data_IF_807898721840
#
_entry.id   IF_807898721840
#
_cell.length_a   1.000
_cell.length_b   1.000
_cell.length_c   1.000
_cell.angle_alpha   90.00
_cell.angle_beta   90.00
_cell.angle_gamma   90.00
#
_symmetry.space_group_name_H-M   'P 1'
#
loop_
_entity.id
_entity.type
_entity.pdbx_description
1 polymer ?
#
# COMPACT_ATOMS: atom_id res chain seq x y z
N UNK A 1 -8.44 -3.73 0.45
CA UNK A 1 -7.26 -2.61 0.36
C UNK A 1 -6.43 -2.07 1.28
N UNK A 2 -6.97 -2.02 2.17
CA UNK A 2 -5.68 -1.75 3.44
C UNK A 2 -5.13 -3.04 3.89
N UNK A 3 -6.13 -4.22 4.17
CA UNK A 3 -5.41 -5.71 4.43
C UNK A 3 -4.24 -6.09 3.65
N UNK A 4 -4.64 -5.91 2.43
CA UNK A 4 -3.63 -6.57 1.53
C UNK A 4 -2.53 -5.70 1.64
N UNK A 5 -2.55 -4.07 1.67
CA UNK A 5 -1.38 -3.24 1.68
C UNK A 5 -0.33 -3.89 3.03
N UNK A 6 -1.45 -4.17 4.45
CA UNK A 6 -0.51 -4.63 5.43
C UNK A 6 -0.30 -6.06 5.48
N UNK A 7 -0.70 -6.78 4.71
CA UNK A 7 -0.38 -8.07 4.42
C UNK A 7 1.31 -7.97 3.57
N UNK A 8 1.33 -7.39 2.60
CA UNK A 8 3.10 -7.06 1.43
C UNK A 8 3.76 -6.81 3.02
N UNK A 9 3.51 -5.56 3.68
CA UNK A 9 4.26 -4.83 4.44
C UNK A 9 4.82 -6.15 5.35
N UNK A 10 3.88 -6.88 5.87
CA UNK A 10 4.26 -7.91 7.13
C UNK A 10 5.21 -8.83 6.20
N UNK A 11 4.92 -9.13 5.31
CA UNK A 11 5.77 -10.48 4.33
C UNK A 11 7.38 -9.80 4.42
N UNK A 12 7.32 -8.77 3.85
CA UNK A 12 8.54 -8.22 3.19
C UNK A 12 9.32 -8.23 4.64
N UNK A 13 8.67 -8.00 5.83
CA UNK A 13 9.07 -7.12 6.94
C UNK A 13 10.01 -8.88 7.69
N UNK A 14 9.01 -9.95 7.28
CA UNK A 14 9.36 -11.30 7.74
C UNK A 14 10.39 -11.65 7.05
N UNK A 15 10.83 -11.48 5.76
CA UNK A 15 11.95 -12.42 5.21
C UNK A 15 13.02 -11.14 4.72
N UNK A 16 13.03 -10.20 5.62
CA UNK A 16 13.69 -9.08 5.86
C UNK A 16 14.20 -8.25 4.97
N UNK A 17 13.49 -7.64 3.90
CA UNK A 17 13.29 -7.24 2.72
C UNK A 17 13.46 -6.01 3.28
N UNK A 18 14.02 -5.45 2.31
CA UNK A 18 13.93 -3.08 2.76
C UNK A 18 14.17 -2.51 1.36
N UNK A 19 13.26 -2.28 0.97
CA UNK A 19 12.66 -1.44 1.62
C UNK A 19 10.82 -2.22 1.73
N UNK A 20 10.35 -2.02 3.19
CA UNK A 20 8.88 -2.56 3.45
C UNK A 20 8.32 -2.25 2.90
N UNK A 21 8.25 -1.20 2.43
CA UNK A 21 6.87 -0.74 1.77
C UNK A 21 6.58 -1.25 0.71
N UNK A 22 5.05 -1.24 0.13
CA UNK A 22 4.88 -2.08 -1.05
C UNK A 22 5.06 -0.45 -2.28
N UNK A 23 4.44 -0.77 -3.54
CA UNK A 23 4.47 0.08 -4.41
C UNK A 23 3.20 0.02 -5.19
N UNK A 24 2.94 0.97 -6.42
CA UNK A 24 1.73 1.27 -7.08
C UNK A 24 1.56 0.18 -7.39
N UNK A 25 2.79 0.35 -8.41
CA UNK A 25 3.13 -0.74 -9.80
C UNK A 25 2.29 -2.50 -9.05
N UNK A 26 3.02 -2.50 -7.68
CA UNK A 26 2.65 -4.33 -7.12
C UNK A 26 0.93 -4.16 -6.57
N UNK A 27 0.39 -3.55 -5.80
CA UNK A 27 -0.98 -3.04 -6.36
C UNK A 27 -1.39 -2.87 -7.69
N UNK A 28 -0.98 -2.75 -8.23
CA UNK A 28 -2.07 -2.51 -9.98
C UNK A 28 -1.44 -3.97 -10.14
N UNK A 29 -0.70 -5.02 -10.24
CA UNK A 29 -0.83 -6.09 -10.55
C UNK A 29 -1.63 -7.12 -9.40
N UNK A 30 -1.56 -7.11 -8.73
CA UNK A 30 -2.95 -7.47 -7.40
C UNK A 30 -4.33 -7.47 -8.13
N UNK A 31 -4.59 -6.02 -7.89
CA UNK A 31 -5.79 -5.86 -8.44
C UNK A 31 -6.50 -6.24 -10.12
N UNK A 32 -5.14 -6.24 -10.93
CA UNK A 32 -5.63 -6.94 -12.07
C UNK A 32 -5.86 -8.27 -12.06
N UNK A 33 -5.26 -9.07 -11.23
CA UNK A 33 -5.21 -10.69 -11.17
C UNK A 33 -6.69 -10.37 -10.38
N UNK A 34 -6.98 -9.60 -9.28
CA UNK A 34 -8.29 -10.07 -8.48
C UNK A 34 -9.31 -9.17 -8.88
N UNK A 35 -9.62 -8.89 -10.80
CA UNK A 35 -10.38 -8.20 -11.55
C UNK A 35 -10.80 -7.04 -11.02
N UNK A 36 -10.22 -6.37 -10.06
CA UNK A 36 -10.34 -4.72 -9.72
C UNK A 36 -10.02 -3.69 -10.69
N UNK A 37 -10.90 -3.01 -11.27
CA UNK A 37 -10.60 -2.06 -12.17
C UNK A 37 -9.69 -0.94 -11.49
N UNK A 38 -8.78 -0.84 -12.26
CA UNK A 38 -7.76 0.44 -11.70
C UNK A 38 -8.13 1.83 -11.03
N UNK A 39 -9.37 2.50 -11.27
CA UNK A 39 -10.16 3.73 -11.07
C UNK A 39 -10.42 3.25 -9.56
N UNK A 40 -11.10 2.16 -9.38
CA UNK A 40 -11.95 1.54 -7.98
C UNK A 40 -10.33 1.50 -7.39
N UNK A 41 -9.34 1.09 -7.66
CA UNK A 41 -8.23 0.90 -6.61
C UNK A 41 -7.41 1.93 -6.87
N UNK A 42 -7.48 3.32 -7.62
CA UNK A 42 -6.63 4.46 -6.84
C UNK A 42 -7.70 5.22 -6.19
N UNK A 43 -9.29 4.88 -6.19
CA UNK A 43 -10.10 5.66 -5.30
C UNK A 43 -9.87 4.93 -3.95
N UNK A 44 -9.67 3.64 -4.01
CA UNK A 44 -9.36 3.09 -2.46
C UNK A 44 -8.09 3.76 -1.36
N UNK A 45 -7.22 4.01 -2.99
CA UNK A 45 -5.64 4.41 -2.06
C UNK A 45 -6.00 5.80 -1.68
N UNK A 46 -6.83 6.44 -2.38
CA UNK A 46 -6.88 7.83 -2.52
C UNK A 46 -7.49 8.08 -0.72
N UNK A 47 -9.09 7.45 -1.08
CA UNK A 47 -9.33 7.69 0.42
C UNK A 47 -8.77 7.20 2.05
N UNK A 48 -7.76 6.09 1.42
CA UNK A 48 -7.18 5.59 2.31
C UNK A 48 -6.22 6.53 2.85
N UNK A 49 -5.36 7.66 1.82
CA UNK A 49 -4.54 8.37 2.03
C UNK A 49 -5.19 9.69 2.89
N UNK A 50 -6.60 9.78 2.74
CA UNK A 50 -6.90 10.92 3.42
C UNK A 50 -7.74 10.93 4.89
N UNK A 51 -7.68 9.29 4.76
CA UNK A 51 -8.17 9.10 6.37
C UNK A 51 -6.76 8.89 7.33
N UNK A 52 -5.52 9.26 6.96
CA UNK A 52 -4.02 9.05 7.34
C UNK A 52 -3.81 7.63 7.65
N UNK A 53 -4.49 6.35 6.55
CA UNK A 53 -4.30 5.17 7.10
C UNK A 53 -2.92 4.70 6.44
N UNK A 54 -2.72 5.29 5.24
CA UNK A 54 -1.12 4.92 4.51
C UNK A 54 -0.71 6.40 4.70
N UNK A 55 0.68 6.11 3.88
CA UNK A 55 1.18 7.33 3.67
C UNK A 55 1.71 6.77 2.48
N UNK A 56 2.14 7.95 1.49
CA UNK A 56 1.83 7.80 0.17
C UNK A 56 3.56 8.52 -0.03
N UNK A 57 4.24 8.08 -0.93
CA UNK A 57 5.40 9.01 -0.95
C UNK A 57 6.09 8.47 -2.83
N UNK A 58 6.61 9.50 -3.42
CA UNK A 58 7.18 9.30 -4.70
C UNK A 58 8.13 8.99 -4.72
N UNK A 59 8.85 7.75 -6.08
CA UNK A 59 10.24 7.03 -5.96
C UNK A 59 10.36 7.38 -7.44
N UNK A 60 11.61 6.97 -8.07
CA UNK A 60 11.78 7.54 -9.41
C UNK A 60 11.31 7.11 -10.36
N UNK A 61 10.34 6.04 -10.59
CA UNK A 61 9.57 5.58 -11.44
C UNK A 61 8.25 4.93 -10.66
N UNK A 62 7.73 5.31 -9.64
CA UNK A 62 7.08 4.49 -8.95
C UNK A 62 6.36 5.30 -7.80
N UNK A 63 5.68 5.07 -6.73
CA UNK A 63 4.69 5.61 -5.76
C UNK A 63 5.29 4.61 -4.51
N UNK A 64 5.65 4.41 -3.60
CA UNK A 64 5.67 3.82 -2.33
C UNK A 64 4.29 3.98 -1.28
N UNK A 65 4.22 2.83 -0.74
CA UNK A 65 2.71 3.04 -0.10
C UNK A 65 2.98 2.16 1.20
N UNK A 66 2.89 3.02 1.98
CA UNK A 66 2.76 2.01 3.52
C UNK A 66 1.83 2.08 4.52
N UNK A 67 1.51 1.24 5.44
CA UNK A 67 0.56 1.76 6.14
C UNK A 67 0.94 2.72 7.44
N UNK A 68 0.04 3.66 8.20
CA UNK A 68 0.57 4.55 9.33
C UNK A 68 0.90 3.43 10.40
N UNK A 69 1.40 3.38 10.82
CA UNK A 69 1.63 2.42 12.05
C UNK A 69 2.00 3.43 13.33
N UNK A 70 1.97 2.99 14.43
CA UNK A 70 2.09 3.42 15.84
C UNK A 70 0.81 4.51 15.63
N UNK A 71 -0.21 4.87 15.53
CA UNK A 71 -0.86 5.15 15.75
C UNK A 71 -1.31 5.28 16.81
N UNK A 72 -1.32 4.23 17.49
CA UNK A 72 -2.30 3.64 18.82
C UNK A 72 -2.43 4.88 19.17
N UNK A 73 -3.44 5.29 20.38
CA UNK A 73 -4.04 6.08 21.11
C UNK A 73 -3.04 6.57 21.80
N UNK A 74 -3.41 7.48 21.80
CA UNK A 74 -2.04 7.76 22.82
C UNK A 74 -2.22 8.38 23.73
#
# INVERSE_FOLDING_TARGET
>A
MYSEILRRVEERRGANVIPEHTTLLDLRRWAFREGIPEDTLLRSLSELRKTGRIQVGRTLNDWWIRPVEGIGPK
#
